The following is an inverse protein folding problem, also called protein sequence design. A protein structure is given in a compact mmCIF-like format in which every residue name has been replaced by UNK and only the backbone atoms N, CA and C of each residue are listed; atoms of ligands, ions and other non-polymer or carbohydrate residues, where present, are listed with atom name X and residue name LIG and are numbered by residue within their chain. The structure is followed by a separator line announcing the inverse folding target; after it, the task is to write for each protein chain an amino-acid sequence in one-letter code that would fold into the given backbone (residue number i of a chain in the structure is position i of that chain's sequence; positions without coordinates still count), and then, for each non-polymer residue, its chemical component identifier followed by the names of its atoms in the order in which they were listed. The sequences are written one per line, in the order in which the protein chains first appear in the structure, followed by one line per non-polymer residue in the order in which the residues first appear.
data_IF_610034802077
#
_entry.id   IF_610034802077
#
_cell.length_a   1.000
_cell.length_b   1.000
_cell.length_c   1.000
_cell.angle_alpha   90.00
_cell.angle_beta   90.00
_cell.angle_gamma   90.00
#
_symmetry.space_group_name_H-M   'P 1'
#
loop_
_entity.id
_entity.type
_entity.pdbx_description
1 polymer ?
#
# COMPACT_ATOMS: atom_id res chain seq x y z
N UNK A 1 -35.44 4.63 -5.28
CA UNK A 1 -34.31 5.85 -5.68
C UNK A 1 -33.69 5.99 -4.43
N UNK A 2 -34.35 6.40 -2.76
CA UNK A 2 -32.96 6.75 -1.84
C UNK A 2 -32.10 5.98 -1.55
N UNK A 3 -32.18 4.70 -1.45
CA UNK A 3 -31.35 3.49 -1.33
C UNK A 3 -30.00 4.02 -2.19
N UNK A 4 -30.56 4.07 -3.55
CA UNK A 4 -29.28 3.66 -4.48
C UNK A 4 -28.00 5.48 -4.38
N UNK A 5 -28.95 6.48 -3.87
CA UNK A 5 -28.07 7.68 -3.69
C UNK A 5 -26.78 7.14 -2.04
N UNK A 6 -27.53 6.40 -1.07
CA UNK A 6 -26.83 5.83 -0.33
C UNK A 6 -25.74 4.93 -0.61
N UNK A 7 -25.75 3.66 -1.35
CA UNK A 7 -25.23 3.37 -1.82
C UNK A 7 -24.15 3.96 -2.40
N UNK A 8 -24.25 4.77 -3.89
CA UNK A 8 -23.37 5.73 -4.04
C UNK A 8 -22.23 6.39 -3.75
N UNK A 9 -23.37 6.96 -2.66
CA UNK A 9 -22.47 7.88 -1.77
C UNK A 9 -21.24 6.81 -0.54
N UNK A 10 -21.72 6.05 -0.17
CA UNK A 10 -20.50 4.80 0.16
C UNK A 10 -19.57 4.39 -0.62
N UNK A 11 -20.26 4.01 -1.95
CA UNK A 11 -18.68 3.85 -2.99
C UNK A 11 -17.96 4.59 -3.05
N UNK A 12 -18.34 6.20 -3.53
CA UNK A 12 -17.66 7.27 -3.68
C UNK A 12 -16.51 7.03 -2.63
N UNK A 13 -17.16 7.31 -1.35
CA UNK A 13 -16.43 7.80 0.02
C UNK A 13 -15.28 6.58 -0.06
N UNK A 14 -15.54 5.28 0.23
CA UNK A 14 -14.36 4.46 -0.61
C UNK A 14 -13.66 4.50 -1.09
N UNK A 15 -13.98 5.19 -2.50
CA UNK A 15 -12.97 5.00 -3.33
C UNK A 15 -11.81 6.12 -2.30
N UNK A 16 -12.14 7.52 -2.08
CA UNK A 16 -11.33 8.32 -1.84
C UNK A 16 -10.96 8.03 -0.57
N UNK A 17 -11.27 7.23 0.13
CA UNK A 17 -10.04 7.02 1.34
C UNK A 17 -9.57 6.02 1.19
N UNK A 18 -9.66 5.32 -0.24
CA UNK A 18 -8.62 4.26 -0.55
C UNK A 18 -7.50 4.74 -0.91
N UNK A 19 -7.62 6.01 -1.68
CA UNK A 19 -6.88 7.20 -2.47
C UNK A 19 -5.89 7.96 -1.48
N UNK A 20 -6.82 8.06 -0.74
CA UNK A 20 -5.82 8.45 0.79
C UNK A 20 -5.09 8.07 1.91
N UNK A 21 -5.98 6.63 1.72
CA UNK A 21 -4.70 5.51 2.53
C UNK A 21 -3.52 4.99 2.04
N UNK A 22 -3.79 5.17 0.37
CA UNK A 22 -2.53 5.09 -0.14
C UNK A 22 -1.38 5.65 -0.26
N UNK A 23 -2.13 6.94 -0.15
CA UNK A 23 -1.33 7.97 -0.11
C UNK A 23 -0.56 8.51 1.16
N UNK A 24 -1.32 8.48 1.75
CA UNK A 24 -0.73 8.09 3.06
C UNK A 24 0.58 6.94 3.66
N UNK A 25 0.11 6.05 3.32
CA UNK A 25 1.02 4.71 3.15
C UNK A 25 2.31 4.64 2.58
N UNK A 26 1.87 5.74 1.19
CA UNK A 26 3.00 5.44 0.36
C UNK A 26 4.68 6.58 1.28
N UNK A 27 3.66 7.72 1.63
CA UNK A 27 4.71 8.50 2.01
C UNK A 27 5.47 8.47 3.58
N UNK A 28 4.46 7.34 4.41
CA UNK A 28 5.10 7.35 5.84
C UNK A 28 5.49 5.48 6.11
N UNK A 29 5.58 4.68 5.14
CA UNK A 29 6.10 2.83 4.78
C UNK A 29 7.23 3.25 3.52
N UNK A 30 7.83 4.14 3.18
CA UNK A 30 9.13 4.11 2.33
C UNK A 30 8.83 3.90 0.77
N UNK A 31 7.49 4.19 0.64
CA UNK A 31 7.21 4.46 -1.47
C UNK A 31 8.29 4.82 -1.87
N UNK A 32 8.35 6.11 -1.25
CA UNK A 32 10.06 6.43 -1.93
C UNK A 32 10.56 6.01 -2.23
N UNK A 33 11.27 5.16 -2.14
CA UNK A 33 12.84 4.15 -1.94
C UNK A 33 12.29 2.86 -3.23
N UNK A 34 11.15 2.64 -3.61
CA UNK A 34 10.66 1.77 -4.72
C UNK A 34 11.10 2.51 -5.77
N UNK A 35 11.89 1.25 -6.02
CA UNK A 35 12.77 1.32 -7.91
C UNK A 35 12.53 0.27 -8.31
N UNK A 36 12.10 0.00 -9.83
CA UNK A 36 11.83 1.33 -10.45
C UNK A 36 10.72 2.12 -10.18
N UNK A 37 10.93 3.31 -10.33
CA UNK A 37 9.50 4.58 -10.53
C UNK A 37 8.26 4.24 -11.15
N UNK A 38 8.27 3.70 -11.95
CA UNK A 38 7.28 2.73 -12.83
C UNK A 38 6.24 1.56 -11.95
N UNK A 39 7.24 0.89 -11.58
CA UNK A 39 6.36 0.30 -10.28
C UNK A 39 5.31 1.24 -9.37
N UNK A 40 5.86 2.15 -8.68
CA UNK A 40 4.92 2.77 -8.25
C UNK A 40 3.61 3.55 -8.51
N UNK A 41 3.53 3.45 -9.91
CA UNK A 41 2.14 3.80 -11.04
C UNK A 41 1.31 2.11 -10.78
N UNK A 42 2.40 1.48 -11.34
CA UNK A 42 1.66 0.04 -11.62
C UNK A 42 0.72 -0.55 -9.99
N UNK A 43 1.51 -0.32 -8.97
CA UNK A 43 1.12 -0.63 -7.54
C UNK A 43 0.21 0.41 -6.91
N UNK A 44 -0.21 1.40 -7.85
CA UNK A 44 -1.30 2.32 -7.93
C UNK A 44 -2.47 2.04 -8.16
N UNK A 45 -1.67 1.54 -9.75
CA UNK A 45 -3.09 1.10 -10.03
C UNK A 45 -3.71 0.19 -10.00
N UNK A 46 -2.94 -1.14 -9.88
CA UNK A 46 -3.17 -2.18 -9.47
C UNK A 46 -4.60 -2.53 -7.45
N UNK A 47 -3.67 -1.45 -6.92
CA UNK A 47 -4.54 -1.32 -5.35
C UNK A 47 -5.45 -0.40 -5.64
N UNK A 48 -5.98 0.84 -6.76
CA UNK A 48 -7.37 0.88 -6.66
C UNK A 48 -8.46 0.44 -7.52
N UNK A 49 -7.59 -0.70 -8.76
CA UNK A 49 -8.78 -1.33 -8.85
C UNK A 49 -9.40 -2.54 -8.20
N UNK A 50 -8.19 -2.98 -7.49
CA UNK A 50 -8.77 -4.15 -6.47
C UNK A 50 -9.73 -3.57 -5.68
N UNK A 51 -9.24 -2.47 -4.89
CA UNK A 51 -10.13 -1.55 -3.98
C UNK A 51 -11.70 -1.31 -4.62
N UNK A 52 -11.86 -0.81 -5.96
CA UNK A 52 -12.81 -0.49 -6.63
C UNK A 52 -13.63 -1.80 -7.04
N UNK A 53 -13.47 -2.54 -7.59
CA UNK A 53 -13.99 -4.12 -7.43
C UNK A 53 -14.11 -4.98 -6.16
N UNK A 54 -14.05 -4.24 -4.99
CA UNK A 54 -14.11 -4.92 -3.76
C UNK A 54 -15.22 -3.98 -3.35
N UNK A 55 -15.02 -2.98 -3.58
CA UNK A 55 -16.67 -1.48 -3.02
C UNK A 55 -16.94 -1.92 -3.59
N UNK A 56 -17.68 -2.42 -4.82
CA UNK A 56 -18.96 -2.72 -5.62
C UNK A 56 -19.24 -4.30 -5.47
N UNK A 57 -18.66 -5.17 -4.95
CA UNK A 57 -18.71 -6.44 -4.97
C UNK A 57 -19.31 -6.75 -3.49
N UNK A 58 -18.95 -6.04 -2.30
CA UNK A 58 -18.47 -6.93 -1.17
C UNK A 58 -18.74 -5.55 -0.13
N UNK A 59 -19.03 -4.05 -0.33
CA UNK A 59 -19.27 -3.21 -0.29
C UNK A 59 -18.51 -2.60 1.20
N UNK A 60 -19.23 -2.62 2.42
CA UNK A 60 -18.45 -2.32 3.41
C UNK A 60 -17.24 -3.57 4.00
N UNK A 61 -16.71 -4.73 3.61
CA UNK A 61 -15.88 -5.45 3.86
C UNK A 61 -14.70 -5.48 2.81
N UNK A 62 -15.00 -4.54 2.22
CA UNK A 62 -13.48 -3.52 1.29
C UNK A 62 -12.85 -2.81 2.03
N UNK A 63 -13.22 -2.28 3.11
CA UNK A 63 -12.28 -1.52 4.37
C UNK A 63 -11.60 -2.58 4.61
N UNK A 64 -11.24 -3.41 4.95
CA UNK A 64 -10.48 -4.53 5.35
C UNK A 64 -9.67 -4.77 4.32
N UNK A 65 -9.72 -4.35 3.22
CA UNK A 65 -8.37 -4.76 1.78
C UNK A 65 -7.65 -3.16 2.22
N UNK A 66 -8.53 -2.26 2.00
CA UNK A 66 -7.98 -0.74 1.99
C UNK A 66 -6.90 -0.48 2.88
N UNK A 67 -7.89 -1.10 4.23
CA UNK A 67 -6.78 -0.64 5.39
C UNK A 67 -5.74 -1.38 5.77
N UNK A 68 -6.54 -2.97 5.83
CA UNK A 68 -5.46 -3.85 6.38
C UNK A 68 -4.13 -4.33 5.08
N UNK A 69 -4.76 -3.94 4.15
CA UNK A 69 -3.39 -4.37 2.54
C UNK A 69 -2.27 -3.78 3.55
N UNK A 70 -2.68 -1.91 3.24
CA UNK A 70 -1.45 -1.47 3.81
C UNK A 70 -0.80 -1.57 4.96
N UNK A 71 -1.60 -1.63 5.53
CA UNK A 71 -1.02 -2.03 7.28
C UNK A 71 -0.04 -3.61 7.03
N UNK A 72 -0.50 -4.65 6.90
CA UNK A 72 0.16 -5.42 6.46
C UNK A 72 1.78 -5.31 5.30
N UNK A 73 1.26 -4.58 4.85
CA UNK A 73 2.43 -3.89 3.88
C UNK A 73 3.76 -2.69 5.04
N UNK A 74 2.99 -2.21 5.76
CA UNK A 74 3.99 -1.20 6.98
C UNK A 74 4.76 -2.18 7.58
N UNK A 75 3.46 -3.47 8.33
CA UNK A 75 4.51 -4.39 9.47
C UNK A 75 5.43 -5.41 8.66
N UNK A 76 5.24 -5.55 7.55
CA UNK A 76 6.03 -6.33 6.92
C UNK A 76 7.43 -5.46 6.71
N UNK A 77 7.20 -4.49 6.03
CA UNK A 77 7.93 -2.93 6.10
C UNK A 77 9.09 -2.98 7.85
N UNK A 78 8.50 -2.86 8.40
CA UNK A 78 8.64 -2.27 9.99
C UNK A 78 9.71 -4.13 10.32
N UNK A 79 9.18 -4.92 10.61
CA UNK A 79 9.58 -6.21 10.45
C UNK A 79 10.95 -6.53 9.94
N UNK A 80 10.98 -6.42 8.56
CA UNK A 80 12.34 -6.56 7.64
C UNK A 80 13.54 -5.60 8.38
N UNK A 81 12.79 -4.21 8.25
CA UNK A 81 13.70 -3.41 8.85
C UNK A 81 14.90 -3.24 10.07
N UNK A 82 13.92 -3.87 10.97
CA UNK A 82 14.40 -4.35 12.33
C UNK A 82 15.43 -5.50 12.17
N UNK A 83 14.58 -6.74 11.18
CA UNK A 83 15.80 -7.65 11.34
C UNK A 83 17.29 -7.13 11.02
N UNK A 84 17.08 -6.12 9.70
CA UNK A 84 18.46 -5.59 8.97
C UNK A 84 19.26 -4.33 9.71
N UNK A 85 18.52 -3.89 10.66
CA UNK A 85 19.15 -2.99 11.75
C UNK A 85 18.74 -1.60 10.84
N UNK A 86 17.46 -1.26 9.83
CA UNK A 86 17.87 -0.17 8.96
C UNK A 86 16.74 0.51 9.93
N UNK A 87 16.86 1.77 10.33
CA UNK A 87 15.42 2.40 10.55
C UNK A 87 14.40 2.55 9.13
N UNK A 88 13.14 2.13 10.29
CA UNK A 88 12.01 1.82 9.04
C UNK A 88 11.49 3.58 8.57
N UNK A 89 11.55 4.35 9.19
CA UNK A 89 11.30 5.46 9.06
C UNK A 89 12.03 6.15 7.89
N UNK A 90 13.45 6.01 8.01
CA UNK A 90 14.08 7.21 7.47
C UNK A 90 14.76 6.19 6.23
N UNK A 91 14.69 4.93 6.29
CA UNK A 91 15.85 3.70 5.50
C UNK A 91 17.41 3.88 5.49
N UNK A 92 17.59 4.44 6.50
CA UNK A 92 19.17 4.62 7.17
C UNK A 92 19.10 3.26 7.90
N UNK A 93 21.02 2.71 7.27
CA UNK A 93 21.65 3.27 6.33
C UNK A 93 21.06 2.78 5.07
N UNK A 94 21.07 4.38 4.08
CA UNK A 94 20.35 4.12 2.64
C UNK A 94 21.40 2.70 2.06
N UNK A 95 22.59 2.84 1.96
CA UNK A 95 23.16 1.35 1.00
C UNK A 95 23.03 0.45 1.44
N UNK A 96 22.41 -0.17 2.39
CA UNK A 96 21.91 -1.59 3.14
C UNK A 96 20.15 -1.33 2.49
N UNK A 97 19.64 -0.59 2.71
CA UNK A 97 18.30 -0.55 1.92
C UNK A 97 18.33 -1.04 0.33
N UNK A 98 19.26 -0.16 -0.52
CA UNK A 98 19.03 -0.35 -1.43
C UNK A 98 19.55 -1.39 -1.38
N UNK A 99 20.47 -2.20 -0.95
CA UNK A 99 21.17 -3.86 -1.05
C UNK A 99 19.97 -4.40 -1.02
N UNK A 100 19.30 -4.60 -0.02
CA UNK A 100 17.90 -5.24 0.16
C UNK A 100 16.96 -5.33 -0.57
N UNK A 101 16.91 -4.39 -1.50
CA UNK A 101 15.57 -3.90 -1.91
C UNK A 101 15.92 -4.37 -3.27
N UNK A 102 17.14 -4.32 -4.31
CA UNK A 102 17.82 -4.89 -5.13
C UNK A 102 17.55 -6.83 -4.96
N UNK A 103 18.68 -7.27 -3.92
CA UNK A 103 18.15 -9.03 -3.47
C UNK A 103 17.07 -9.28 -3.87
N UNK A 104 16.23 -8.55 -3.19
CA UNK A 104 14.49 -9.09 -3.41
C UNK A 104 13.75 -8.62 -4.58
N UNK A 105 13.99 -8.11 -5.79
CA UNK A 105 14.10 -7.75 -6.76
C UNK A 105 14.49 -8.96 -8.24
N UNK A 106 15.40 -9.52 -7.16
CA UNK A 106 15.85 -10.35 -8.21
C UNK A 106 15.42 -12.07 -7.36
N UNK A 107 14.51 -11.92 -6.48
CA UNK A 107 13.52 -13.21 -5.84
C UNK A 107 14.77 -13.57 -4.80
N UNK A 108 15.92 -12.81 -4.61
CA UNK A 108 16.91 -13.52 -3.18
C UNK A 108 16.46 -12.95 -2.01
N UNK A 109 15.82 -13.50 -1.27
CA UNK A 109 14.72 -12.74 0.03
C UNK A 109 16.04 -13.79 1.20
N UNK A 110 17.18 -13.74 1.79
CA UNK A 110 17.72 -14.35 2.44
C UNK A 110 18.21 -13.20 3.00
#
# INVERSE_FOLDING_TARGET
MQSNLIIEKYHFFYFILSVGVWFLSYHYFGGRFIRPQWKKVGKLFAYLIISSILILSIAHYSLIFIIGHQLLGGVGHFMICKKHRIDWKTCQPEEKYIELTEKWAKGDFS
#
